data_IF_435883793032
#
_entry.id   IF_435883793032
#
_cell.length_a   1.000
_cell.length_b   1.000
_cell.length_c   1.000
_cell.angle_alpha   90.00
_cell.angle_beta   90.00
_cell.angle_gamma   90.00
#
_symmetry.space_group_name_H-M   'P 1'
#
loop_
_entity.id
_entity.type
_entity.pdbx_description
1 polymer ?
#
# COMPACT_ATOMS: atom_id res chain seq x y z
N UNK A 1 -24.43 -0.91 -6.66
CA UNK A 1 -23.62 0.42 -7.84
C UNK A 1 -23.71 1.42 -7.04
N UNK A 2 -22.89 1.71 -6.22
CA UNK A 2 -23.02 3.57 -5.81
C UNK A 2 -21.81 4.03 -7.00
N UNK A 3 -22.43 4.73 -7.63
CA UNK A 3 -21.98 6.19 -8.45
C UNK A 3 -20.54 6.59 -7.70
N UNK A 4 -19.49 6.34 -7.82
CA UNK A 4 -18.24 7.50 -7.92
C UNK A 4 -18.24 8.80 -8.26
N UNK A 5 -19.40 9.88 -7.69
CA UNK A 5 -19.40 11.00 -8.07
C UNK A 5 -17.74 12.20 -8.64
N UNK A 6 -17.54 11.87 -9.48
CA UNK A 6 -15.90 12.98 -9.31
C UNK A 6 -16.93 14.26 -9.48
N UNK A 7 -16.21 15.24 -8.58
CA UNK A 7 -16.42 17.22 -8.53
C UNK A 7 -15.22 17.24 -8.94
N UNK A 8 -15.20 17.93 -10.12
CA UNK A 8 -14.72 18.88 -10.45
C UNK A 8 -13.10 19.24 -10.63
N UNK A 9 -13.10 19.27 -12.29
CA UNK A 9 -11.69 19.65 -12.42
C UNK A 9 -10.72 18.92 -13.28
N UNK A 10 -10.96 17.58 -13.87
CA UNK A 10 -10.37 16.67 -14.95
C UNK A 10 -11.49 16.61 -16.34
N UNK A 11 -10.78 16.61 -17.24
CA UNK A 11 -11.18 16.79 -18.46
C UNK A 11 -12.13 15.40 -18.83
N UNK A 12 -13.24 15.57 -19.19
CA UNK A 12 -14.05 13.90 -19.27
C UNK A 12 -13.53 13.58 -20.75
N UNK A 13 -12.61 12.56 -20.62
CA UNK A 13 -12.49 11.45 -21.62
C UNK A 13 -13.04 10.76 -22.34
N UNK A 14 -14.25 10.94 -23.32
CA UNK A 14 -15.27 10.28 -23.63
C UNK A 14 -14.84 8.70 -23.60
N UNK A 15 -15.79 7.75 -23.05
CA UNK A 15 -16.31 6.94 -22.67
C UNK A 15 -16.20 6.21 -24.26
N UNK A 16 -15.07 5.55 -24.77
CA UNK A 16 -15.17 4.94 -26.50
C UNK A 16 -16.08 3.58 -26.26
N UNK A 17 -16.53 3.06 -26.75
CA UNK A 17 -17.86 2.31 -26.41
C UNK A 17 -17.21 0.65 -26.16
N UNK A 18 -17.89 0.13 -25.10
CA UNK A 18 -17.41 -1.18 -24.85
C UNK A 18 -17.76 -2.60 -26.00
N UNK A 19 -16.50 -2.88 -26.49
CA UNK A 19 -17.23 -4.22 -27.11
C UNK A 19 -17.70 -5.03 -26.63
N UNK A 20 -18.89 -5.56 -27.03
CA UNK A 20 -19.98 -6.81 -26.74
C UNK A 20 -19.17 -7.74 -26.16
N UNK A 21 -19.93 -8.47 -24.83
CA UNK A 21 -20.49 -9.56 -23.97
C UNK A 21 -18.92 -10.58 -25.44
N UNK A 22 -18.32 -11.02 -24.41
CA UNK A 22 -17.41 -12.69 -24.73
C UNK A 22 -18.07 -12.83 -23.35
N UNK A 23 -18.98 -14.14 -23.66
CA UNK A 23 -19.21 -14.86 -22.22
C UNK A 23 -18.64 -16.00 -21.83
N UNK A 24 -17.40 -15.67 -21.04
CA UNK A 24 -16.41 -16.44 -20.23
C UNK A 24 -16.46 -16.04 -18.85
N UNK A 25 -16.59 -16.52 -18.38
CA UNK A 25 -16.41 -16.34 -16.47
C UNK A 25 -14.79 -16.29 -16.68
N UNK A 26 -14.15 -14.87 -16.76
CA UNK A 26 -13.23 -14.73 -16.73
C UNK A 26 -12.78 -14.49 -15.15
N UNK A 27 -12.21 -15.04 -14.31
CA UNK A 27 -11.69 -15.05 -12.72
C UNK A 27 -11.36 -13.62 -13.06
N UNK A 28 -11.33 -13.22 -12.10
CA UNK A 28 -10.93 -11.84 -11.94
C UNK A 28 -9.20 -11.86 -11.69
N UNK A 29 -8.60 -11.42 -12.61
CA UNK A 29 -6.82 -11.56 -12.48
C UNK A 29 -6.24 -10.67 -11.74
N UNK A 30 -6.13 -11.00 -10.29
CA UNK A 30 -5.51 -10.50 -9.22
C UNK A 30 -3.81 -10.46 -9.63
N UNK A 31 -3.57 -9.79 -9.63
CA UNK A 31 -2.17 -9.75 -9.49
C UNK A 31 -1.14 -8.93 -8.38
N UNK A 32 -0.11 -9.43 -7.75
CA UNK A 32 0.65 -8.77 -6.99
C UNK A 32 2.26 -8.85 -7.81
N UNK A 33 2.84 -7.47 -7.84
CA UNK A 33 4.04 -7.76 -8.51
C UNK A 33 4.70 -6.26 -8.08
N UNK A 34 5.60 -6.54 -8.19
CA UNK A 34 6.74 -5.18 -8.17
C UNK A 34 6.47 -3.79 -9.26
N UNK A 35 6.27 -2.80 -8.52
CA UNK A 35 5.89 -1.59 -9.45
C UNK A 35 7.41 -1.16 -10.42
N UNK A 36 6.60 -0.60 -11.86
CA UNK A 36 7.47 -0.49 -12.69
C UNK A 36 7.68 1.29 -13.08
N UNK A 37 8.90 1.66 -13.55
CA UNK A 37 8.41 3.31 -14.05
C UNK A 37 7.54 3.28 -14.79
N UNK A 38 6.66 2.77 -15.12
CA UNK A 38 4.96 3.52 -16.01
C UNK A 38 4.31 3.37 -14.99
N UNK A 39 4.22 2.90 -13.74
CA UNK A 39 3.25 2.39 -13.01
C UNK A 39 3.53 4.00 -12.06
N UNK A 40 4.16 4.92 -12.08
CA UNK A 40 4.70 6.03 -10.99
C UNK A 40 2.93 7.08 -11.16
N UNK A 41 2.52 7.40 -12.36
CA UNK A 41 1.18 8.28 -12.44
C UNK A 41 -0.07 7.71 -11.97
N UNK A 42 -0.21 6.29 -12.22
CA UNK A 42 -1.28 5.59 -11.04
C UNK A 42 -0.37 5.44 -9.48
N UNK A 43 0.25 5.71 -9.46
CA UNK A 43 0.32 5.23 -8.03
C UNK A 43 0.45 6.89 -7.26
N UNK A 44 1.11 7.66 -8.10
CA UNK A 44 0.47 9.03 -7.69
C UNK A 44 -0.71 9.66 -7.67
N UNK A 45 -1.62 9.17 -8.19
CA UNK A 45 -3.46 9.44 -8.38
C UNK A 45 -3.89 8.59 -7.37
N UNK A 46 -3.49 7.37 -6.73
CA UNK A 46 -4.12 7.13 -5.74
C UNK A 46 -3.53 7.71 -4.27
N UNK A 47 -2.36 7.97 -4.29
CA UNK A 47 -1.94 8.58 -3.08
C UNK A 47 -2.51 10.12 -3.06
N UNK A 48 -2.43 10.71 -4.14
CA UNK A 48 -3.59 11.60 -4.15
C UNK A 48 -5.24 12.09 -3.70
N UNK A 49 -5.69 10.34 -3.94
CA UNK A 49 -7.16 10.79 -3.92
C UNK A 49 -7.32 10.10 -2.35
N UNK A 50 -6.41 9.33 -1.74
CA UNK A 50 -6.55 9.33 -0.32
C UNK A 50 -6.33 10.80 0.38
N UNK A 51 -7.00 11.25 1.29
CA UNK A 51 -7.30 12.36 2.40
C UNK A 51 -6.74 12.38 3.29
N UNK A 52 -6.27 10.80 4.34
CA UNK A 52 -5.47 10.86 4.96
C UNK A 52 -4.03 10.79 4.76
N UNK A 53 -3.08 10.88 6.00
CA UNK A 53 -1.60 10.89 6.28
C UNK A 53 -0.94 11.82 4.51
N UNK A 54 -1.50 13.37 4.63
CA UNK A 54 -1.25 14.91 3.38
C UNK A 54 0.94 14.50 3.90
N UNK A 55 1.28 14.76 2.91
CA UNK A 55 3.06 14.86 2.77
C UNK A 55 3.00 16.51 3.18
N UNK A 56 3.80 16.49 4.42
CA UNK A 56 4.21 17.76 4.51
C UNK A 56 4.57 18.78 3.48
N UNK A 57 5.68 18.08 2.99
CA UNK A 57 7.08 18.47 2.14
C UNK A 57 7.42 17.21 0.59
N UNK A 58 6.07 18.43 -0.55
CA UNK A 58 6.31 17.40 -1.48
C UNK A 58 7.64 17.53 -2.35
N UNK A 59 8.53 17.91 -2.21
CA UNK A 59 9.90 18.08 -2.99
C UNK A 59 10.87 16.68 -2.13
N UNK A 60 10.41 16.29 -1.25
CA UNK A 60 11.28 15.55 -0.14
C UNK A 60 10.59 13.94 -0.26
N UNK A 61 9.18 14.03 -0.75
CA UNK A 61 8.52 12.43 -1.37
C UNK A 61 8.90 12.39 -2.61
N UNK A 62 8.83 13.44 -3.68
CA UNK A 62 9.36 12.68 -4.83
C UNK A 62 10.76 12.05 -4.88
N UNK A 63 11.59 13.45 -4.22
CA UNK A 63 13.11 12.32 -3.95
C UNK A 63 12.84 10.94 -3.11
N UNK A 64 12.00 10.86 -2.26
CA UNK A 64 12.25 8.88 -1.80
C UNK A 64 11.50 8.24 -2.76
N UNK A 65 10.52 8.68 -3.50
CA UNK A 65 9.58 8.01 -4.41
C UNK A 65 10.51 7.61 -5.70
N UNK A 66 11.73 8.27 -5.92
CA UNK A 66 12.34 8.43 -6.96
C UNK A 66 13.37 7.31 -6.51
N UNK A 67 13.99 7.35 -5.41
CA UNK A 67 14.83 6.20 -4.78
C UNK A 67 14.18 4.93 -4.40
N UNK A 68 12.55 4.85 -4.31
CA UNK A 68 12.28 3.67 -3.82
C UNK A 68 11.68 2.66 -5.05
N UNK A 69 11.41 3.58 -6.29
CA UNK A 69 11.12 2.74 -7.88
C UNK A 69 12.73 2.15 -8.34
N UNK A 70 13.85 2.88 -7.79
CA UNK A 70 15.19 2.62 -7.92
C UNK A 70 15.70 1.49 -7.50
N UNK A 71 15.09 1.29 -6.20
CA UNK A 71 15.85 0.02 -5.60
C UNK A 71 14.46 -1.00 -5.38
N UNK A 72 13.56 -0.93 -6.52
CA UNK A 72 12.21 -2.52 -6.17
C UNK A 72 11.56 -2.51 -5.24
N UNK A 73 11.42 -1.43 -4.11
CA UNK A 73 11.14 -1.53 -2.83
C UNK A 73 9.31 -1.58 -2.86
N UNK A 74 8.79 -1.05 -4.33
CA UNK A 74 7.26 -0.69 -4.27
C UNK A 74 6.24 -1.81 -4.76
N UNK A 75 5.53 -2.24 -4.00
CA UNK A 75 4.67 -3.59 -4.52
C UNK A 75 3.16 -2.66 -5.01
N UNK A 76 2.52 -3.27 -5.95
CA UNK A 76 1.28 -3.09 -6.50
C UNK A 76 0.18 -4.11 -6.74
N UNK A 77 -1.22 -3.84 -6.11
CA UNK A 77 -2.19 -5.06 -6.58
C UNK A 77 -2.83 -4.24 -7.53
N UNK A 78 -2.97 -5.07 -8.45
CA UNK A 78 -3.51 -4.80 -9.75
C UNK A 78 -4.88 -5.98 -9.97
N UNK A 79 -5.60 -5.61 -10.58
CA UNK A 79 -7.02 -5.97 -11.02
C UNK A 79 -7.52 -6.06 -12.53
N UNK A 80 -7.71 -7.06 -13.18
CA UNK A 80 -7.98 -6.45 -14.53
C UNK A 80 -7.02 -4.96 -15.47
N UNK A 81 -5.85 -5.13 -14.97
CA UNK A 81 -4.76 -4.12 -15.37
C UNK A 81 -4.84 -2.93 -14.97
N UNK A 82 -5.44 -2.97 -13.77
CA UNK A 82 -5.83 -1.25 -13.24
C UNK A 82 -5.17 -1.64 -11.62
N UNK A 83 -4.51 -0.64 -11.57
CA UNK A 83 -3.61 -0.88 -10.06
C UNK A 83 -4.99 0.38 -9.15
N UNK A 84 -5.24 -0.48 -8.10
CA UNK A 84 -5.90 -0.27 -7.11
C UNK A 84 -5.29 0.42 -5.93
N UNK A 85 -3.59 -0.58 -5.27
CA UNK A 85 -3.58 0.22 -3.82
C UNK A 85 -1.61 -0.72 -4.28
N UNK A 86 -1.09 0.21 -3.30
CA UNK A 86 0.55 0.16 -3.08
C UNK A 86 1.24 0.11 -2.10
N UNK A 87 2.09 -0.39 -1.57
CA UNK A 87 3.20 -0.43 -0.59
C UNK A 87 4.17 0.00 -0.85
N UNK A 88 4.97 0.36 0.09
CA UNK A 88 6.80 0.47 -0.25
C UNK A 88 7.18 0.46 0.90
N UNK A 89 8.54 -0.07 0.90
CA UNK A 89 9.30 0.37 2.31
C UNK A 89 10.42 0.62 2.21
N UNK A 90 11.29 1.69 3.31
CA UNK A 90 12.70 2.04 2.94
C UNK A 90 13.10 1.20 3.83
N UNK A 91 14.53 0.84 3.28
CA UNK A 91 15.25 -0.08 4.06
C UNK A 91 16.54 0.40 4.30
N UNK A 92 16.63 1.76 4.48
CA UNK A 92 17.30 2.53 4.89
C UNK A 92 16.94 3.14 6.64
N UNK A 93 16.10 3.00 6.89
CA UNK A 93 15.44 2.82 8.26
C UNK A 93 14.49 2.40 8.94
N UNK A 94 14.29 1.80 8.76
CA UNK A 94 13.63 0.16 8.63
C UNK A 94 11.30 0.66 8.86
N UNK A 95 11.29 1.86 7.97
CA UNK A 95 10.02 2.27 7.78
C UNK A 95 9.65 1.76 6.77
N UNK A 96 7.68 1.44 6.83
CA UNK A 96 6.49 1.39 6.30
C UNK A 96 6.66 2.69 5.36
N UNK A 97 6.78 3.31 4.40
CA UNK A 97 6.63 4.27 3.78
C UNK A 97 5.27 5.04 2.94
N UNK A 98 5.02 3.87 2.56
CA UNK A 98 3.41 4.01 2.37
C UNK A 98 2.67 2.64 2.11
N UNK A 99 1.50 2.52 2.56
CA UNK A 99 0.44 1.87 2.33
C UNK A 99 -1.03 2.43 1.89
N UNK A 100 -1.24 2.37 0.88
CA UNK A 100 -2.56 3.39 0.28
C UNK A 100 -2.88 2.32 -0.97
N UNK A 101 -4.45 2.34 -0.80
CA UNK A 101 -5.45 1.66 -1.59
C UNK A 101 -6.18 2.87 -2.12
N UNK A 102 -6.86 3.24 -3.30
CA UNK A 102 -7.26 3.74 -3.86
C UNK A 102 -8.97 3.46 -3.16
N UNK A 103 -9.70 4.92 -2.91
CA UNK A 103 -10.89 4.81 -1.75
C UNK A 103 -11.97 4.05 -2.54
N UNK A 104 -12.55 4.03 -4.09
CA UNK A 104 -13.09 3.00 -4.71
C UNK A 104 -12.98 1.32 -4.59
N UNK A 105 -11.88 0.85 -3.99
CA UNK A 105 -11.12 -0.23 -3.77
C UNK A 105 -10.82 -0.61 -2.32
N UNK A 106 -11.20 0.16 -1.39
CA UNK A 106 -11.51 -0.20 -0.03
C UNK A 106 -11.72 -1.49 0.47
N UNK A 107 -11.29 -1.78 1.64
CA UNK A 107 -12.01 -3.03 2.36
C UNK A 107 -12.67 -4.13 1.22
N UNK A 108 -11.47 -4.11 0.37
CA UNK A 108 -11.51 -5.50 0.06
C UNK A 108 -10.16 -6.44 0.15
N UNK A 109 -9.76 -6.25 1.33
CA UNK A 109 -8.66 -6.46 2.12
C UNK A 109 -7.03 -6.33 1.10
N UNK A 110 -6.73 -5.46 0.21
CA UNK A 110 -5.94 -5.15 -0.77
C UNK A 110 -4.89 -4.73 0.33
N UNK A 111 -5.11 -3.81 1.09
CA UNK A 111 -3.85 -3.44 2.36
C UNK A 111 -3.49 -4.85 2.97
N UNK A 112 -4.32 -5.45 3.62
CA UNK A 112 -3.75 -6.18 3.94
C UNK A 112 -2.59 -7.86 3.37
N UNK A 113 -3.02 -7.73 1.85
CA UNK A 113 -2.07 -8.39 1.08
C UNK A 113 -0.85 -7.55 0.90
N UNK A 114 -1.10 -6.48 0.89
CA UNK A 114 0.45 -5.40 0.36
C UNK A 114 1.31 -5.77 1.65
N UNK A 115 0.54 -5.23 2.99
CA UNK A 115 1.41 -4.94 3.67
C UNK A 115 2.39 -5.94 4.49
N UNK A 116 2.19 -6.98 4.06
CA UNK A 116 3.33 -8.76 4.58
C UNK A 116 4.54 -8.19 3.07
N UNK A 117 4.29 -7.88 2.25
CA UNK A 117 4.87 -7.33 1.11
C UNK A 117 6.53 -6.07 1.45
N UNK A 118 5.82 -5.23 2.16
CA UNK A 118 6.37 -4.17 2.27
C UNK A 118 7.64 -4.79 3.63
N UNK A 119 6.94 -4.88 4.36
CA UNK A 119 7.35 -6.07 5.67
C UNK A 119 8.28 -6.91 5.28
N UNK A 120 8.77 -7.77 4.24
CA UNK A 120 8.93 -8.69 3.61
C UNK A 120 10.12 -8.22 3.20
N UNK A 121 10.37 -6.60 2.64
CA UNK A 121 11.36 -6.15 2.09
C UNK A 121 12.65 -5.70 3.10
N UNK A 122 11.55 -5.20 4.08
CA UNK A 122 12.66 -4.91 5.40
C UNK A 122 13.22 -6.38 6.04
N UNK A 123 12.75 -6.85 6.24
CA UNK A 123 13.37 -8.27 6.75
C UNK A 123 14.53 -8.73 6.38
N UNK A 124 14.06 -9.21 4.61
CA UNK A 124 15.21 -9.38 3.63
C UNK A 124 16.71 -8.52 3.50
N UNK A 125 16.44 -6.95 4.30
CA UNK A 125 17.45 -6.40 4.79
C UNK A 125 17.90 -6.23 6.16
N UNK A 126 17.38 -6.96 6.52
CA UNK A 126 18.54 -7.55 8.12
C UNK A 126 17.59 -6.67 9.41
N UNK A 127 16.04 -6.05 9.06
CA UNK A 127 15.71 -5.56 10.17
C UNK A 127 14.72 -6.78 10.81
N UNK A 128 14.67 -6.80 12.52
CA UNK A 128 13.71 -7.59 12.83
C UNK A 128 12.25 -7.05 12.98
N UNK A 129 12.34 -5.40 13.42
CA UNK A 129 11.09 -4.72 13.18
C UNK A 129 10.65 -3.99 12.10
N UNK A 130 9.88 -3.33 11.89
CA UNK A 130 9.10 -2.31 11.28
C UNK A 130 8.16 -1.59 11.42
N UNK A 131 8.84 -0.18 11.38
CA UNK A 131 8.29 0.93 12.09
C UNK A 131 7.17 1.76 10.91
N UNK A 132 6.13 2.02 11.35
CA UNK A 132 5.46 2.83 10.23
C UNK A 132 4.45 4.29 11.24
N UNK A 133 4.17 5.29 10.78
CA UNK A 133 3.43 6.48 11.46
C UNK A 133 2.38 6.66 10.76
N UNK A 134 0.92 6.98 11.26
CA UNK A 134 -0.29 7.34 10.83
C UNK A 134 -1.06 8.69 11.61
N UNK A 135 -1.82 9.57 10.72
CA UNK A 135 -2.69 10.38 11.56
C UNK A 135 -3.82 9.71 12.99
N UNK A 136 -3.90 10.13 13.72
CA UNK A 136 -4.76 9.98 14.99
C UNK A 136 -6.11 10.28 14.53
N UNK A 137 -6.95 8.86 14.88
CA UNK A 137 -8.67 9.18 14.01
C UNK A 137 -8.60 8.54 13.30
N UNK A 138 -7.79 7.78 12.45
CA UNK A 138 -8.16 7.87 10.94
C UNK A 138 -8.35 6.10 11.12
N UNK A 139 -8.72 5.88 9.40
CA UNK A 139 -8.79 4.31 9.18
C UNK A 139 -8.08 3.71 9.53
N UNK A 140 -7.00 4.25 8.97
CA UNK A 140 -5.34 3.44 8.79
C UNK A 140 -4.94 2.93 10.18
N UNK A 141 -5.31 4.12 11.25
CA UNK A 141 -4.79 3.84 12.90
C UNK A 141 -5.87 2.47 13.22
N UNK A 142 -6.67 2.37 12.82
CA UNK A 142 -7.50 0.71 13.09
C UNK A 142 -7.14 0.04 12.71
N UNK A 143 -6.59 0.44 11.21
CA UNK A 143 -6.21 -0.70 10.52
C UNK A 143 -5.40 -2.10 11.29
N UNK A 144 -4.22 -0.50 11.23
CA UNK A 144 -3.06 -1.30 12.10
C UNK A 144 -2.90 -1.92 13.31
N UNK A 145 -3.87 -0.92 14.15
CA UNK A 145 -4.44 -2.06 15.91
C UNK A 145 -4.74 -3.05 15.28
N UNK A 146 -5.44 -2.89 14.81
CA UNK A 146 -6.69 -4.72 14.19
C UNK A 146 -5.29 -5.93 13.70
N UNK A 147 -4.32 -5.52 12.58
CA UNK A 147 -3.30 -6.37 12.38
C UNK A 147 -2.25 -6.69 13.21
N UNK A 148 -2.22 -5.97 14.48
CA UNK A 148 -1.55 -6.45 15.69
C UNK A 148 0.00 -5.61 15.69
N UNK A 149 0.07 -4.34 14.91
CA UNK A 149 0.45 -3.48 15.12
C UNK A 149 0.93 -3.08 16.77
N UNK A 150 1.75 -2.21 17.11
CA UNK A 150 2.03 -2.37 18.91
C UNK A 150 2.25 -0.27 18.35
N UNK A 151 1.12 0.16 19.07
CA UNK A 151 1.40 1.80 19.26
C UNK A 151 2.61 2.24 20.54
N UNK A 152 4.05 2.66 19.68
CA UNK A 152 5.23 2.77 20.54
C UNK A 152 5.68 4.46 20.73
N UNK A 153 4.59 5.15 20.35
CA UNK A 153 5.18 6.57 20.30
C UNK A 153 4.05 7.64 19.15
N UNK A 154 4.16 8.53 19.55
CA UNK A 154 3.56 10.21 18.69
C UNK A 154 4.80 10.88 18.20
N UNK A 155 4.42 11.58 17.04
CA UNK A 155 5.62 12.02 16.60
C UNK A 155 5.17 13.69 17.06
N UNK A 156 6.10 14.75 17.05
CA UNK A 156 5.98 16.66 17.30
C UNK A 156 4.44 16.65 16.44
N UNK A 157 4.01 16.65 15.04
CA UNK A 157 2.88 16.56 14.45
C UNK A 157 1.82 15.71 14.43
N UNK A 158 1.74 15.33 15.94
CA UNK A 158 0.38 14.36 16.46
C UNK A 158 0.49 12.62 15.65
N UNK A 159 1.07 12.39 14.24
CA UNK A 159 1.00 11.09 14.06
C UNK A 159 1.35 9.80 15.35
N UNK A 160 1.05 9.12 14.96
CA UNK A 160 0.90 8.09 15.92
C UNK A 160 2.12 7.22 15.29
N UNK A 161 3.19 6.82 16.00
CA UNK A 161 4.36 5.83 15.47
C UNK A 161 3.91 4.24 16.04
N UNK A 162 3.40 3.24 14.74
CA UNK A 162 3.46 1.96 15.26
C UNK A 162 4.39 1.02 14.79
N UNK A 163 5.00 -0.04 15.59
CA UNK A 163 5.93 -1.13 15.47
C UNK A 163 5.09 -2.49 15.32
N UNK A 164 6.04 -3.45 14.51
CA UNK A 164 5.76 -4.74 14.49
C UNK A 164 7.06 -5.61 14.05
N UNK A 165 6.96 -6.59 14.78
CA UNK A 165 8.01 -7.51 15.03
C UNK A 165 7.84 -8.08 13.60
N UNK A 166 8.79 -8.27 12.77
CA UNK A 166 8.66 -8.81 11.48
C UNK A 166 9.65 -9.77 11.43
N UNK A 167 10.35 -10.45 12.22
CA UNK A 167 11.43 -11.55 12.55
C UNK A 167 10.56 -12.41 13.02
N UNK A 168 10.00 -13.68 12.86
CA UNK A 168 9.40 -14.64 13.34
C UNK A 168 8.16 -14.81 13.34
N UNK A 169 7.27 -15.62 12.23
CA UNK A 169 6.09 -15.88 12.03
C UNK A 169 6.34 -17.22 11.02
N UNK A 170 7.91 -17.91 11.27
CA UNK A 170 7.96 -19.14 11.16
C UNK A 170 6.88 -20.24 11.64
N UNK A 171 6.23 -20.83 10.95
CA UNK A 171 5.18 -21.37 12.00
C UNK A 171 6.26 -22.58 12.24
N UNK A 172 6.61 -23.01 13.62
CA UNK A 172 7.86 -24.38 13.48
C UNK A 172 6.80 -25.33 13.55
N UNK A 173 7.10 -25.70 11.86
CA UNK A 173 6.55 -27.53 12.08
C UNK A 173 8.25 -28.01 12.87
N UNK A 174 7.13 -28.48 14.48
CA UNK A 174 8.29 -29.16 15.04
C UNK A 174 8.09 -30.79 14.17
N UNK A 175 9.29 -31.25 13.93
CA UNK A 175 9.91 -32.40 13.61
C UNK A 175 9.44 -33.30 14.88
N UNK A 176 7.80 -34.51 14.74
CA UNK A 176 7.89 -35.25 15.60
C UNK A 176 9.45 -36.39 15.49
N UNK A 177 9.65 -36.14 17.02
CA UNK A 177 10.61 -37.06 17.18
C UNK A 177 9.92 -38.62 17.57
N UNK A 178 10.10 -39.66 16.66
CA UNK A 178 9.72 -40.79 17.15
C UNK A 178 11.05 -41.81 17.51
#
# INVERSE_FOLDING_TARGET
>A
MPDCAIIQGVTIVKRTAYPELATGDQVPQQHIRKATGADRQRISEIRFAVRENRPSNPALIERLVDWLFANSTVWVWEEDGVIQGFSAADPRDESICALFVHPCYERRGIGRALLPLACDVLKDSGYTTAVLSTEAGTRAERFYRTDGWTEVGCKEDGQIIFQKNVWGSTRCSSPSCS
#
